data_IF_754892878604
#
_entry.id   IF_754892878604
#
_cell.length_a   1.000
_cell.length_b   1.000
_cell.length_c   1.000
_cell.angle_alpha   90.00
_cell.angle_beta   90.00
_cell.angle_gamma   90.00
#
_symmetry.space_group_name_H-M   'P 1'
#
loop_
_entity.id
_entity.type
_entity.pdbx_description
1 polymer ?
#
# COMPACT_ATOMS: atom_id res chain seq x y z
N UNK A 1 -21.85 -0.25 17.48
CA UNK A 1 -20.19 -0.48 16.37
C UNK A 1 -21.25 -0.43 15.62
N UNK A 2 -21.58 0.41 14.35
CA UNK A 2 -21.97 0.01 13.03
C UNK A 2 -21.81 -0.99 12.06
N UNK A 3 -22.26 -1.39 11.83
CA UNK A 3 -21.99 -2.63 10.25
C UNK A 3 -21.33 -2.38 9.10
N UNK A 4 -19.97 -2.78 9.22
CA UNK A 4 -18.94 -2.83 7.75
C UNK A 4 -20.10 -2.81 6.79
N UNK A 5 -20.29 -1.51 5.35
CA UNK A 5 -20.40 -1.43 4.60
C UNK A 5 -20.33 -3.15 3.90
N UNK A 6 -20.79 -3.33 2.89
CA UNK A 6 -21.43 -4.70 2.24
C UNK A 6 -19.61 -4.91 1.67
N UNK A 7 -19.30 -3.76 0.83
CA UNK A 7 -18.24 -3.91 0.13
C UNK A 7 -17.09 -4.37 0.95
N UNK A 8 -16.75 -4.58 2.18
CA UNK A 8 -15.85 -4.31 3.13
C UNK A 8 -15.57 -6.03 3.48
N UNK A 9 -17.21 -6.76 3.62
CA UNK A 9 -17.20 -8.14 3.65
C UNK A 9 -17.75 -9.22 2.60
N UNK A 10 -18.20 -8.82 1.43
CA UNK A 10 -18.20 -9.37 0.21
C UNK A 10 -16.99 -9.63 -0.77
N UNK A 11 -16.45 -11.07 -0.32
CA UNK A 11 -14.77 -11.20 -1.07
C UNK A 11 -15.35 -11.02 -2.29
N UNK A 12 -14.35 -10.43 -2.67
CA UNK A 12 -14.18 -10.26 -4.83
C UNK A 12 -12.66 -9.81 -5.54
N UNK A 13 -12.94 -10.19 -6.90
CA UNK A 13 -11.14 -10.31 -6.94
C UNK A 13 -10.75 -9.34 -6.54
N UNK A 14 -9.11 -9.28 -6.54
CA UNK A 14 -8.54 -7.68 -6.12
C UNK A 14 -8.16 -7.27 -6.93
N UNK A 15 -8.69 -5.69 -6.53
CA UNK A 15 -8.74 -4.62 -7.66
C UNK A 15 -10.31 -4.13 -7.93
N UNK A 16 -10.94 -5.20 -8.31
CA UNK A 16 -12.60 -4.82 -8.35
C UNK A 16 -13.49 -3.83 -7.65
N UNK A 17 -13.18 -3.93 -6.80
CA UNK A 17 -13.80 -2.77 -5.93
C UNK A 17 -12.67 -1.91 -5.29
N UNK A 18 -12.22 -0.47 -5.58
CA UNK A 18 -10.98 0.34 -5.51
C UNK A 18 -11.60 1.40 -5.29
N UNK A 19 -10.72 2.19 -4.44
CA UNK A 19 -10.66 3.80 -3.73
C UNK A 19 -9.66 4.38 -4.52
N UNK A 20 -10.12 5.25 -5.04
CA UNK A 20 -8.95 6.51 -5.99
C UNK A 20 -8.79 7.43 -5.32
N UNK A 21 -7.70 7.57 -5.08
CA UNK A 21 -7.00 9.38 -4.56
C UNK A 21 -5.85 9.89 -5.22
N UNK A 22 -5.66 11.30 -5.43
CA UNK A 22 -4.66 11.72 -6.22
C UNK A 22 -3.25 12.64 -4.57
N UNK A 23 -2.11 11.96 -4.90
CA UNK A 23 -1.17 12.84 -3.87
C UNK A 23 -0.47 13.70 -4.50
N UNK A 24 0.27 14.79 -4.29
CA UNK A 24 0.76 15.49 -4.53
C UNK A 24 0.07 17.30 -4.89
N UNK A 25 0.33 18.25 -5.40
CA UNK A 25 1.28 17.99 -6.11
C UNK A 25 3.25 17.85 -5.98
N UNK A 26 3.73 17.01 -6.90
CA UNK A 26 5.47 16.87 -6.72
C UNK A 26 5.73 18.00 -7.80
N UNK A 27 7.07 18.68 -7.55
CA UNK A 27 7.56 18.87 -8.55
C UNK A 27 8.76 18.38 -9.32
N UNK A 28 8.50 18.11 -10.58
CA UNK A 28 9.23 17.23 -11.47
C UNK A 28 10.19 18.56 -12.47
N UNK A 29 11.19 18.26 -13.30
CA UNK A 29 11.81 18.44 -14.12
C UNK A 29 11.64 17.95 -14.62
N UNK A 30 11.65 18.66 -16.18
CA UNK A 30 11.34 18.19 -17.80
C UNK A 30 12.59 17.41 -18.55
N UNK A 31 13.78 18.27 -17.78
CA UNK A 31 15.32 17.25 -18.48
C UNK A 31 15.66 16.97 -17.48
N UNK A 32 16.95 16.48 -17.79
CA UNK A 32 18.20 15.73 -16.64
C UNK A 32 19.29 17.17 -16.83
N UNK A 33 18.83 18.15 -17.37
CA UNK A 33 19.78 19.13 -17.79
C UNK A 33 19.52 20.51 -16.84
N UNK A 34 20.06 21.75 -16.42
CA UNK A 34 19.58 22.66 -15.84
C UNK A 34 19.09 23.68 -16.85
N UNK A 35 18.18 24.45 -16.09
CA UNK A 35 17.18 25.32 -16.69
C UNK A 35 15.94 25.18 -17.01
N UNK A 36 15.85 23.68 -16.90
CA UNK A 36 14.05 23.23 -16.94
C UNK A 36 13.23 23.86 -16.12
N UNK A 37 12.16 24.26 -16.18
CA UNK A 37 10.76 24.90 -15.50
C UNK A 37 10.10 23.16 -14.44
N UNK A 38 10.28 23.86 -13.52
CA UNK A 38 9.09 22.67 -12.75
C UNK A 38 8.05 22.35 -13.03
N UNK A 39 7.79 21.38 -13.59
CA UNK A 39 6.36 21.14 -13.49
C UNK A 39 5.57 19.98 -12.44
N UNK A 40 3.95 20.59 -12.38
CA UNK A 40 3.64 20.00 -11.24
C UNK A 40 3.61 18.39 -12.07
N UNK A 41 3.40 17.57 -11.03
CA UNK A 41 2.76 16.48 -11.08
C UNK A 41 2.72 15.29 -9.81
N UNK A 42 1.42 14.23 -10.48
CA UNK A 42 0.62 13.67 -9.14
C UNK A 42 1.15 12.22 -9.58
N UNK A 43 0.14 11.13 -8.39
CA UNK A 43 0.25 10.24 -8.43
C UNK A 43 -1.33 9.04 -7.65
N UNK A 44 -1.52 9.12 -8.76
CA UNK A 44 -2.95 8.73 -8.84
C UNK A 44 -2.48 7.20 -8.06
N UNK A 45 -3.02 7.15 -6.49
CA UNK A 45 -3.40 5.89 -5.85
C UNK A 45 -4.76 5.14 -5.67
N UNK A 46 -4.39 4.08 -6.37
CA UNK A 46 -5.61 2.83 -5.89
C UNK A 46 -5.44 2.24 -4.84
N UNK A 47 -6.50 2.07 -4.31
CA UNK A 47 -6.73 1.13 -3.11
C UNK A 47 -7.85 -0.12 -3.30
N UNK A 48 -7.48 -1.52 -3.40
CA UNK A 48 -8.11 -2.27 -3.39
C UNK A 48 -8.97 -2.65 -1.91
N UNK A 49 -10.39 -2.34 -1.82
CA UNK A 49 -11.06 -2.38 -0.73
C UNK A 49 -11.44 -3.74 0.06
N UNK A 50 -11.17 -4.83 -0.82
CA UNK A 50 -11.33 -6.03 0.35
C UNK A 50 -9.72 -6.45 0.37
N UNK A 51 -8.53 -6.56 -0.36
CA UNK A 51 -7.40 -7.03 -0.13
C UNK A 51 -6.66 -5.81 0.54
N UNK A 52 -6.40 -4.87 0.31
CA UNK A 52 -5.91 -3.47 0.87
C UNK A 52 -5.15 -3.13 -0.15
N UNK A 53 -4.77 -4.20 -1.33
CA UNK A 53 -3.70 -3.80 -2.46
C UNK A 53 -3.56 -2.63 -2.55
N UNK A 54 -2.60 -2.33 -3.19
CA UNK A 54 -2.31 -0.58 -3.58
C UNK A 54 -1.38 -0.97 -4.78
N UNK A 55 -2.46 0.50 -5.79
CA UNK A 55 -1.31 0.50 -7.46
C UNK A 55 -1.21 2.16 -7.45
N UNK A 56 0.04 2.68 -7.67
CA UNK A 56 0.61 3.80 -7.91
C UNK A 56 0.85 4.07 -9.20
N UNK A 57 0.14 4.98 -9.78
CA UNK A 57 0.24 5.70 -11.17
C UNK A 57 0.89 6.71 -10.97
N UNK A 58 1.75 7.29 -11.81
CA UNK A 58 2.23 8.53 -11.98
C UNK A 58 1.40 9.29 -13.28
N UNK A 59 1.21 10.50 -13.09
CA UNK A 59 0.34 11.41 -13.74
C UNK A 59 0.95 12.76 -14.02
N UNK A 60 0.55 13.13 -15.18
CA UNK A 60 1.11 14.78 -15.72
C UNK A 60 0.67 15.80 -15.09
N UNK A 61 -1.00 15.62 -14.65
CA UNK A 61 -1.66 16.79 -14.49
C UNK A 61 -3.09 15.55 -13.89
N UNK A 62 -3.93 16.87 -13.01
CA UNK A 62 -5.42 16.30 -12.59
C UNK A 62 -6.29 16.66 -13.36
N UNK A 63 -6.15 16.39 -14.69
CA UNK A 63 -7.13 16.48 -15.85
C UNK A 63 -8.13 15.14 -16.24
N UNK A 64 -9.48 15.24 -16.32
CA UNK A 64 -10.11 14.14 -16.82
C UNK A 64 -9.21 13.41 -17.52
N UNK A 65 -8.88 13.81 -18.86
CA UNK A 65 -8.05 12.82 -19.86
C UNK A 65 -6.88 12.07 -19.17
N UNK A 66 -6.20 12.56 -18.59
CA UNK A 66 -4.92 12.56 -18.02
C UNK A 66 -5.34 11.33 -17.13
N UNK A 67 -6.54 11.39 -16.31
CA UNK A 67 -7.54 10.29 -15.23
C UNK A 67 -7.53 9.79 -16.37
N UNK A 68 -8.30 9.34 -17.35
CA UNK A 68 -8.71 8.59 -18.38
C UNK A 68 -7.30 7.67 -18.70
N UNK A 69 -6.25 7.91 -19.37
CA UNK A 69 -4.76 7.45 -19.63
C UNK A 69 -4.55 6.50 -18.11
N UNK A 70 -4.78 7.05 -17.45
CA UNK A 70 -4.09 6.88 -15.52
C UNK A 70 -4.92 5.64 -15.74
N UNK A 71 -6.20 5.48 -15.44
CA UNK A 71 -7.50 4.47 -15.39
C UNK A 71 -6.65 3.16 -16.85
N UNK A 72 -6.73 3.72 -18.16
CA UNK A 72 -6.01 2.45 -18.91
C UNK A 72 -4.97 1.86 -18.77
N UNK A 73 -4.15 2.45 -17.97
CA UNK A 73 -3.01 1.63 -17.89
C UNK A 73 -3.34 1.08 -16.40
N UNK A 74 -3.61 1.18 -15.33
CA UNK A 74 -4.24 0.39 -14.31
C UNK A 74 -5.02 -0.51 -14.77
N UNK A 75 -6.03 -0.69 -15.92
CA UNK A 75 -7.22 -1.49 -16.57
C UNK A 75 -6.21 -2.71 -17.01
N UNK A 76 -4.91 -2.25 -17.95
CA UNK A 76 -4.52 -2.96 -18.55
C UNK A 76 -3.35 -3.66 -17.87
N UNK A 77 -2.68 -3.52 -16.26
CA UNK A 77 -1.67 -3.89 -15.46
C UNK A 77 -2.76 -5.01 -14.15
N UNK A 78 -4.25 -4.74 -14.55
CA UNK A 78 -4.39 -5.07 -13.06
C UNK A 78 -6.02 -5.80 -13.58
N UNK A 79 -6.81 -5.42 -14.54
CA UNK A 79 -7.91 -6.24 -14.82
C UNK A 79 -8.81 -4.52 -14.93
N UNK A 80 -10.18 -4.80 -15.41
CA UNK A 80 -11.31 -3.64 -14.97
C UNK A 80 -11.27 -3.43 -13.90
N UNK A 81 -11.95 -2.68 -13.00
CA UNK A 81 -12.84 -2.57 -11.65
C UNK A 81 -14.29 -2.63 -12.25
N UNK A 82 -15.06 -3.07 -10.93
CA UNK A 82 -16.06 -2.91 -11.10
C UNK A 82 -17.00 -1.47 -10.86
N UNK A 83 -16.28 -1.58 -9.58
CA UNK A 83 -16.24 -0.06 -8.68
C UNK A 83 -15.47 0.66 -8.61
N UNK A 84 -15.26 1.89 -8.68
CA UNK A 84 -14.41 2.83 -8.40
C UNK A 84 -15.31 3.88 -7.28
N UNK A 85 -14.34 4.02 -5.92
CA UNK A 85 -14.87 5.35 -5.03
C UNK A 85 -14.03 6.41 -5.18
N UNK A 86 -14.01 7.35 -5.03
CA UNK A 86 -13.38 8.85 -5.12
C UNK A 86 -14.57 9.85 -4.55
N UNK A 87 -13.63 10.63 -4.27
CA UNK A 87 -13.74 12.14 -3.93
C UNK A 87 -14.54 12.99 -4.73
N UNK A 88 -15.18 13.96 -4.79
CA UNK A 88 -15.77 14.84 -5.55
C UNK A 88 -15.18 15.55 -6.46
N UNK A 89 -14.12 15.85 -6.95
CA UNK A 89 -13.04 15.73 -7.70
C UNK A 89 -13.85 16.24 -9.10
N UNK A 90 -13.64 17.47 -9.52
CA UNK A 90 -13.53 17.74 -10.70
C UNK A 90 -13.42 16.86 -12.34
N UNK A 91 -12.03 16.15 -12.18
CA UNK A 91 -11.12 15.20 -12.68
C UNK A 91 -12.03 13.44 -12.83
N UNK A 92 -12.20 13.22 -11.62
CA UNK A 92 -13.19 12.34 -11.29
C UNK A 92 -14.74 12.32 -12.05
N UNK A 93 -15.65 13.41 -11.80
CA UNK A 93 -16.65 13.83 -12.99
C UNK A 93 -16.56 14.04 -13.96
N UNK A 94 -15.75 14.69 -14.65
CA UNK A 94 -15.30 14.79 -16.07
C UNK A 94 -14.76 13.37 -16.93
N UNK A 95 -13.78 12.44 -15.61
CA UNK A 95 -13.50 11.36 -16.52
C UNK A 95 -14.62 10.42 -16.50
N UNK A 96 -15.58 10.51 -15.24
CA UNK A 96 -16.72 9.14 -15.19
C UNK A 96 -17.63 9.69 -16.62
N UNK A 97 -17.73 11.31 -16.61
CA UNK A 97 -18.84 11.38 -17.84
C UNK A 97 -18.52 11.10 -18.64
N UNK A 98 -16.99 11.35 -19.42
CA UNK A 98 -16.50 10.66 -20.95
C UNK A 98 -16.01 9.45 -21.24
N UNK A 99 -16.00 8.74 -20.01
CA UNK A 99 -16.09 7.31 -20.56
C UNK A 99 -17.37 7.01 -20.51
N UNK A 100 -18.51 7.23 -19.63
CA UNK A 100 -20.11 6.90 -19.92
C UNK A 100 -20.63 7.58 -21.72
N UNK A 101 -19.83 8.32 -21.79
CA UNK A 101 -19.67 8.71 -23.20
C UNK A 101 -19.70 7.69 -24.05
N UNK A 102 -18.16 8.07 -24.37
CA UNK A 102 -17.89 6.54 -24.87
C UNK A 102 -18.57 5.07 -25.09
N UNK A 103 -19.18 4.88 -23.84
CA UNK A 103 -19.50 3.40 -23.38
C UNK A 103 -21.31 3.54 -24.06
N UNK A 104 -22.21 4.76 -24.26
CA UNK A 104 -22.89 4.79 -25.05
C UNK A 104 -23.11 5.45 -26.39
N UNK A 105 -21.92 5.31 -27.12
CA UNK A 105 -21.60 5.38 -28.70
C UNK A 105 -21.63 4.11 -29.08
N UNK A 106 -20.54 3.35 -28.42
CA UNK A 106 -20.40 2.15 -28.64
C UNK A 106 -21.47 1.23 -28.91
N UNK A 107 -22.16 1.53 -27.62
CA UNK A 107 -23.92 0.43 -27.82
C UNK A 107 -25.10 0.73 -28.81
N UNK A 108 -24.67 2.04 -29.62
CA UNK A 108 -25.39 2.30 -30.49
C UNK A 108 -24.85 1.67 -32.04
N UNK A 109 -23.54 1.58 -31.90
CA UNK A 109 -23.38 1.18 -33.41
C UNK A 109 -23.17 -0.03 -33.23
N UNK A 110 -23.54 -1.18 -32.34
CA UNK A 110 -23.23 -2.51 -32.78
C UNK A 110 -24.11 -3.30 -31.72
N UNK A 111 -24.82 -4.49 -32.45
CA UNK A 111 -25.34 -5.80 -31.32
C UNK A 111 -24.74 -6.60 -30.60
N UNK A 112 -23.26 -6.87 -31.22
CA UNK A 112 -22.08 -8.07 -31.00
C UNK A 112 -21.50 -6.93 -29.72
N UNK A 113 -21.74 -6.10 -29.42
CA UNK A 113 -20.94 -4.94 -28.26
C UNK A 113 -22.11 -5.09 -27.01
N UNK A 114 -22.76 -5.74 -27.30
CA UNK A 114 -24.10 -5.83 -26.06
C UNK A 114 -23.58 -6.29 -25.31
N UNK A 115 -23.01 -7.85 -25.62
CA UNK A 115 -22.61 -8.46 -24.48
C UNK A 115 -20.89 -8.10 -23.88
N UNK A 116 -20.36 -7.47 -24.68
CA UNK A 116 -19.13 -7.08 -24.08
C UNK A 116 -18.68 -5.49 -23.53
N UNK A 117 -20.38 -4.94 -23.46
CA UNK A 117 -20.39 -3.80 -22.44
C UNK A 117 -21.15 -3.96 -21.48
N UNK A 118 -21.08 -4.98 -20.85
CA UNK A 118 -21.80 -5.52 -19.59
C UNK A 118 -21.25 -5.04 -18.45
N UNK A 119 -20.29 -4.66 -18.69
CA UNK A 119 -19.23 -4.33 -17.50
C UNK A 119 -18.90 -2.95 -17.61
N UNK A 120 -19.88 -2.16 -17.18
CA UNK A 120 -19.56 -0.65 -16.77
C UNK A 120 -18.80 -0.39 -15.64
N UNK A 121 -17.93 0.21 -15.47
CA UNK A 121 -17.19 0.77 -14.75
C UNK A 121 -18.71 1.53 -13.06
N UNK A 122 -18.61 1.09 -12.42
CA UNK A 122 -19.54 2.13 -11.40
C UNK A 122 -18.79 3.21 -10.69
N UNK A 123 -18.74 4.42 -10.60
CA UNK A 123 -17.96 5.52 -10.16
C UNK A 123 -19.14 5.91 -8.86
N UNK A 124 -18.45 5.41 -7.39
CA UNK A 124 -19.19 6.01 -6.02
C UNK A 124 -18.60 7.54 -5.70
N UNK A 125 -19.46 8.60 -5.92
CA UNK A 125 -18.82 9.83 -5.37
C UNK A 125 -19.12 9.86 -3.84
N UNK A 126 -18.17 10.15 -3.04
CA UNK A 126 -18.62 10.54 -1.48
C UNK A 126 -19.41 11.69 -1.25
N UNK A 127 -20.31 11.49 -0.21
CA UNK A 127 -21.23 12.52 -0.28
C UNK A 127 -20.42 13.74 0.96
N UNK A 128 -20.62 14.97 0.23
CA UNK A 128 -20.32 16.37 0.92
C UNK A 128 -20.52 15.81 2.51
N UNK A 129 -18.91 15.95 3.11
CA UNK A 129 -19.00 16.21 4.49
C UNK A 129 -18.98 14.77 5.09
N UNK A 130 -18.77 13.92 4.37
CA UNK A 130 -18.73 12.10 4.74
C UNK A 130 -17.45 11.43 4.49
N UNK A 131 -16.59 11.83 5.44
CA UNK A 131 -15.49 11.10 5.35
C UNK A 131 -15.26 10.05 5.67
N UNK A 132 -15.98 9.49 6.71
CA UNK A 132 -16.19 8.27 7.26
C UNK A 132 -16.51 7.05 6.59
N UNK A 133 -17.11 7.65 5.09
CA UNK A 133 -17.57 6.34 4.61
C UNK A 133 -16.15 5.97 3.61
N UNK A 134 -14.59 6.37 3.90
CA UNK A 134 -13.78 6.23 3.32
C UNK A 134 -12.28 5.61 3.99
N UNK A 135 -12.68 5.37 5.50
CA UNK A 135 -11.44 4.65 6.19
C UNK A 135 -10.46 3.95 5.49
N UNK A 136 -10.53 2.84 5.12
CA UNK A 136 -9.55 2.03 5.07
C UNK A 136 -8.36 2.66 3.43
N UNK A 137 -9.69 3.30 2.73
CA UNK A 137 -8.70 3.94 1.76
C UNK A 137 -7.96 5.10 1.88
N UNK A 138 -8.86 5.85 2.76
CA UNK A 138 -8.48 7.67 3.25
C UNK A 138 -7.14 6.94 4.21
N UNK A 139 -7.06 6.18 4.99
CA UNK A 139 -6.08 5.79 5.65
C UNK A 139 -4.63 5.20 5.33
N UNK A 140 -4.77 4.23 4.27
CA UNK A 140 -3.58 3.95 3.45
C UNK A 140 -3.26 4.98 2.81
N UNK A 141 -4.14 5.67 1.83
CA UNK A 141 -3.61 6.84 1.58
C UNK A 141 -2.89 7.68 1.82
N UNK A 142 -3.67 8.23 2.86
CA UNK A 142 -2.51 9.37 3.92
C UNK A 142 -1.71 8.97 4.25
N UNK A 143 -1.11 7.87 4.52
CA UNK A 143 -0.27 7.45 5.08
C UNK A 143 0.57 7.24 4.30
N UNK A 144 0.61 7.02 3.32
CA UNK A 144 1.30 7.02 2.06
C UNK A 144 1.77 8.34 1.80
N UNK A 145 0.80 9.54 1.21
CA UNK A 145 1.18 10.53 0.98
C UNK A 145 2.12 11.37 2.16
N UNK A 146 1.87 10.98 3.49
CA UNK A 146 2.78 11.64 4.65
C UNK A 146 3.86 10.88 4.64
N UNK A 147 4.42 9.58 4.17
CA UNK A 147 5.97 9.08 3.93
C UNK A 147 6.55 9.82 2.71
N UNK A 148 5.80 9.92 1.59
CA UNK A 148 6.34 10.30 -0.08
C UNK A 148 7.06 11.67 -0.29
N UNK A 149 5.75 12.19 0.91
CA UNK A 149 6.14 13.83 0.97
C UNK A 149 7.43 13.82 1.54
N UNK A 150 7.58 13.21 2.75
CA UNK A 150 8.84 13.74 3.51
C UNK A 150 10.31 12.68 2.85
N UNK A 151 9.99 11.80 2.03
CA UNK A 151 11.38 11.25 1.28
C UNK A 151 11.31 11.96 0.33
N UNK A 152 10.44 12.26 -0.97
CA UNK A 152 10.64 13.27 -2.04
C UNK A 152 11.21 14.58 -1.47
N UNK A 153 10.73 15.13 -0.38
CA UNK A 153 10.94 16.74 0.54
C UNK A 153 11.38 17.77 -1.14
N UNK A 154 12.16 18.29 -1.08
CA UNK A 154 12.18 19.52 -1.83
C UNK A 154 12.91 18.84 -3.25
N UNK A 155 13.44 17.78 -3.41
CA UNK A 155 14.34 17.44 -4.60
C UNK A 155 13.37 17.35 -5.46
N UNK A 156 13.96 17.77 -6.73
CA UNK A 156 13.52 17.52 -7.47
C UNK A 156 13.41 16.24 -8.79
N UNK A 157 12.71 15.47 -9.17
CA UNK A 157 12.92 14.05 -10.01
C UNK A 157 12.38 14.55 -11.17
N UNK A 158 12.97 13.92 -12.19
CA UNK A 158 11.78 13.46 -13.55
C UNK A 158 11.07 12.58 -13.54
N UNK A 159 10.09 12.51 -14.69
CA UNK A 159 9.17 12.22 -14.34
C UNK A 159 9.47 10.40 -14.14
N UNK A 160 10.43 9.89 -14.97
CA UNK A 160 11.05 8.46 -14.82
C UNK A 160 11.51 8.39 -13.27
N UNK A 161 12.19 8.79 -12.69
CA UNK A 161 12.90 8.70 -11.58
C UNK A 161 11.75 8.39 -10.19
N UNK A 162 10.46 9.79 -10.09
CA UNK A 162 9.49 9.25 -9.76
C UNK A 162 8.65 7.94 -10.15
N UNK A 163 8.04 7.84 -11.29
CA UNK A 163 7.76 6.26 -11.62
C UNK A 163 8.44 5.46 -10.92
N UNK A 164 9.83 5.18 -11.46
CA UNK A 164 10.64 4.26 -10.40
C UNK A 164 10.30 4.40 -9.07
N UNK A 165 10.42 5.27 -8.47
CA UNK A 165 10.55 5.42 -6.90
C UNK A 165 8.82 4.97 -6.40
N UNK A 166 7.72 5.50 -7.25
CA UNK A 166 6.89 4.70 -6.91
C UNK A 166 6.24 3.75 -7.31
N UNK A 167 6.91 2.76 -8.19
CA UNK A 167 6.54 1.36 -8.31
C UNK A 167 7.36 0.96 -7.05
N UNK A 168 8.80 0.99 -6.88
CA UNK A 168 9.29 0.76 -5.67
C UNK A 168 8.54 1.06 -4.56
N UNK A 169 8.17 1.92 -3.84
CA UNK A 169 7.12 2.20 -3.18
C UNK A 169 5.59 1.24 -3.32
N UNK A 170 4.66 0.90 -4.05
CA UNK A 170 3.86 0.20 -4.87
C UNK A 170 4.43 -1.42 -3.85
N UNK A 171 5.54 -1.32 -3.99
CA UNK A 171 5.93 -2.78 -4.03
C UNK A 171 5.99 -3.02 -2.43
N UNK A 172 6.78 -1.83 -1.68
CA UNK A 172 7.23 -2.09 -0.34
C UNK A 172 5.37 -2.02 0.32
N UNK A 173 4.47 -1.06 0.22
CA UNK A 173 3.37 -1.04 0.46
C UNK A 173 2.59 -2.48 0.34
N UNK A 174 2.52 -2.69 -0.61
CA UNK A 174 2.50 -4.85 -1.07
C UNK A 174 2.85 -5.80 -0.68
N UNK A 175 3.83 -5.42 -0.11
CA UNK A 175 4.43 -6.73 0.55
C UNK A 175 4.48 -6.76 2.21
N UNK A 176 3.38 -5.84 2.64
CA UNK A 176 3.13 -5.77 4.13
C UNK A 176 2.57 -7.09 4.54
N UNK A 177 2.63 -7.48 5.85
CA UNK A 177 2.09 -9.13 6.03
C UNK A 177 0.75 -8.93 6.92
N UNK A 178 -0.33 -9.28 6.33
CA UNK A 178 -1.81 -9.74 6.78
C UNK A 178 -2.24 -10.11 7.67
N UNK A 179 -2.01 -11.33 7.66
CA UNK A 179 -1.79 -12.56 8.64
C UNK A 179 -1.17 -13.56 8.44
N UNK A 180 -0.82 -14.54 9.05
CA UNK A 180 -0.55 -15.85 8.99
C UNK A 180 -1.01 -16.72 8.09
N UNK A 181 -0.22 -17.28 7.49
CA UNK A 181 -0.17 -18.41 6.45
C UNK A 181 0.53 -19.60 7.69
N UNK A 182 -0.72 -20.81 7.60
CA UNK A 182 -0.27 -22.04 8.20
C UNK A 182 0.30 -22.66 6.55
N UNK A 183 1.83 -22.70 6.94
CA UNK A 183 2.44 -23.36 6.46
C UNK A 183 3.66 -23.67 7.44
N UNK A 184 3.76 -25.25 7.35
CA UNK A 184 4.93 -26.25 7.84
C UNK A 184 5.51 -25.14 9.40
N UNK A 185 6.08 -25.67 10.31
CA UNK A 185 6.64 -25.45 11.49
C UNK A 185 7.92 -25.24 11.32
N UNK A 186 8.90 -25.15 10.61
CA UNK A 186 9.86 -25.10 9.64
C UNK A 186 9.86 -23.50 9.33
N UNK A 187 8.84 -23.20 8.71
CA UNK A 187 8.96 -22.11 7.30
C UNK A 187 7.83 -20.71 7.50
N UNK A 188 8.05 -20.05 8.26
CA UNK A 188 6.60 -18.94 8.39
C UNK A 188 6.34 -17.89 7.55
N UNK A 189 4.97 -18.47 7.12
CA UNK A 189 4.77 -17.59 5.84
C UNK A 189 3.85 -16.77 6.17
N UNK A 190 3.59 -15.71 5.45
CA UNK A 190 2.85 -14.31 6.07
C UNK A 190 1.84 -14.44 4.17
N UNK A 191 0.12 -13.59 4.84
CA UNK A 191 -0.42 -13.18 3.22
C UNK A 191 -0.39 -11.41 2.98
N UNK A 192 0.47 -11.17 2.34
CA UNK A 192 0.47 -10.06 2.00
C UNK A 192 -0.31 -9.45 0.54
N UNK A 193 -1.23 -8.14 0.55
CA UNK A 193 -1.42 -7.92 -0.58
C UNK A 193 -0.82 -8.24 -1.74
N UNK A 194 0.82 -8.50 -1.84
CA UNK A 194 1.09 -9.29 -2.80
C UNK A 194 0.76 -10.55 -3.92
N UNK A 195 0.49 -11.45 -2.66
CA UNK A 195 0.09 -12.57 -3.05
C UNK A 195 -0.97 -12.32 -4.01
N UNK A 196 -2.17 -11.28 -3.53
CA UNK A 196 -3.54 -11.56 -4.54
C UNK A 196 -2.96 -10.97 -5.84
N UNK A 197 -1.71 -10.00 -5.80
CA UNK A 197 -1.47 -9.46 -6.85
C UNK A 197 -0.77 -10.06 -7.72
N UNK A 198 -0.21 -11.04 -7.51
CA UNK A 198 1.09 -11.45 -8.52
C UNK A 198 1.24 -13.11 -8.15
N UNK A 199 0.04 -13.87 -7.40
CA UNK A 199 0.44 -15.30 -6.76
C UNK A 199 1.57 -15.52 -5.78
N UNK A 200 2.22 -15.14 -5.45
CA UNK A 200 3.49 -14.77 -4.85
C UNK A 200 4.04 -13.35 -4.14
N UNK A 201 4.55 -13.70 -2.53
CA UNK A 201 5.07 -12.96 -2.16
C UNK A 201 6.62 -11.88 -3.16
N UNK A 202 6.02 -10.47 -2.56
CA UNK A 202 7.12 -9.70 -3.40
C UNK A 202 8.29 -9.61 -3.25
N UNK A 203 9.34 -10.12 -3.91
CA UNK A 203 10.88 -9.58 -3.87
C UNK A 203 11.20 -8.55 -4.73
N UNK A 204 12.56 -7.67 -3.86
CA UNK A 204 13.27 -6.82 -4.80
C UNK A 204 14.83 -7.14 -4.78
N UNK A 205 15.05 -6.39 -5.60
CA UNK A 205 16.29 -6.94 -6.68
C UNK A 205 17.40 -5.83 -5.25
N UNK A 206 18.66 -7.11 -4.62
CA UNK A 206 19.31 -6.44 -3.62
C UNK A 206 19.97 -4.96 -4.25
N UNK A 207 19.86 -4.64 -3.34
CA UNK A 207 20.83 -3.29 -3.00
C UNK A 207 21.23 -2.85 -1.80
N UNK A 208 22.50 -2.33 -1.80
CA UNK A 208 23.59 -1.99 -1.09
C UNK A 208 22.78 -1.11 -0.40
N UNK A 209 23.22 -0.69 1.15
CA UNK A 209 22.80 0.21 2.00
C UNK A 209 23.35 1.30 1.53
N UNK A 210 22.84 2.38 1.47
CA UNK A 210 23.39 3.62 1.25
C UNK A 210 23.78 4.65 2.14
N UNK A 211 25.15 5.25 2.24
CA UNK A 211 25.64 5.79 3.46
C UNK A 211 24.50 7.61 3.55
N UNK A 212 24.66 8.24 4.50
CA UNK A 212 23.74 9.39 4.70
C UNK A 212 24.75 10.02 3.68
N UNK A 213 26.34 9.92 3.76
CA UNK A 213 27.15 10.92 2.56
C UNK A 213 27.13 10.83 1.28
N UNK A 214 25.69 11.53 0.91
CA UNK A 214 25.65 11.42 -0.76
C UNK A 214 27.09 12.61 -1.31
N UNK A 215 28.37 12.10 -1.44
CA UNK A 215 29.18 12.91 -1.78
C UNK A 215 29.20 12.95 -3.26
N UNK A 216 28.31 12.30 -4.34
CA UNK A 216 28.54 11.72 -5.47
C UNK A 216 26.99 12.24 -6.24
N UNK A 217 26.95 12.22 -7.07
CA UNK A 217 25.59 12.92 -7.92
C UNK A 217 24.87 11.23 -8.82
N UNK A 218 25.05 10.56 -7.86
CA UNK A 218 24.14 8.87 -8.56
C UNK A 218 22.97 9.07 -8.16
N UNK A 219 21.98 9.75 -9.52
CA UNK A 219 20.88 9.85 -9.05
C UNK A 219 20.40 8.09 -8.96
N UNK A 220 20.72 7.19 -9.11
CA UNK A 220 20.23 5.81 -9.00
C UNK A 220 20.71 5.39 -7.28
N UNK A 221 21.10 5.73 -6.90
CA UNK A 221 21.91 5.78 -5.31
C UNK A 221 20.94 6.52 -4.86
N UNK A 222 20.61 8.02 -5.11
CA UNK A 222 19.27 9.08 -4.29
C UNK A 222 17.99 7.84 -4.45
N UNK A 223 17.37 7.11 -5.47
CA UNK A 223 16.22 6.98 -5.51
C UNK A 223 16.33 5.62 -4.90
N UNK A 224 17.44 4.53 -4.55
CA UNK A 224 17.67 3.86 -3.52
C UNK A 224 17.44 4.13 -2.31
N UNK A 225 18.21 5.45 -1.57
CA UNK A 225 18.08 5.54 -0.56
C UNK A 225 16.80 6.83 0.11
N UNK A 226 15.89 6.94 -1.13
CA UNK A 226 14.46 7.55 -1.26
C UNK A 226 13.87 6.39 -0.86
N UNK A 227 13.68 5.14 -1.62
CA UNK A 227 12.77 3.95 -1.36
C UNK A 227 13.18 3.62 0.31
N UNK A 228 15.35 2.99 0.17
CA UNK A 228 15.22 3.15 2.01
C UNK A 228 14.63 3.76 2.91
N UNK A 229 14.34 4.87 2.59
CA UNK A 229 13.89 5.57 3.84
C UNK A 229 12.29 5.80 4.03
N UNK A 230 11.82 5.88 2.82
CA UNK A 230 10.17 5.56 2.42
C UNK A 230 9.79 4.03 3.59
N UNK A 231 10.62 2.79 3.38
CA UNK A 231 10.34 1.72 3.77
C UNK A 231 10.99 1.76 5.41
N UNK A 232 11.96 2.49 5.75
CA UNK A 232 12.08 2.57 7.06
C UNK A 232 11.27 3.16 7.91
N UNK A 233 11.09 4.33 7.65
CA UNK A 233 9.36 4.88 8.09
C UNK A 233 8.37 4.27 8.47
N UNK A 234 7.97 3.93 6.74
CA UNK A 234 6.43 3.31 7.02
C UNK A 234 6.42 2.22 7.26
N UNK A 235 7.38 1.04 7.35
CA UNK A 235 7.06 -0.10 7.94
C UNK A 235 6.66 -0.21 9.75
N UNK A 236 7.80 0.85 10.28
CA UNK A 236 8.23 1.11 11.52
C UNK A 236 6.92 1.39 12.20
N UNK A 237 6.09 2.82 11.60
CA UNK A 237 4.59 3.01 11.59
C UNK A 237 3.56 1.83 11.23
N UNK A 238 3.64 0.63 10.10
CA UNK A 238 3.00 0.40 10.16
C UNK A 238 3.27 -1.05 11.05
N UNK A 239 4.26 -1.67 12.19
CA UNK A 239 3.95 -1.98 13.17
C UNK A 239 3.73 -1.62 14.44
N UNK A 240 3.60 0.18 14.36
CA UNK A 240 3.28 0.51 15.31
C UNK A 240 1.66 0.39 15.28
N UNK A 241 1.10 0.45 14.13
CA UNK A 241 -0.10 0.70 13.64
C UNK A 241 -1.07 -0.76 14.25
N UNK A 242 -0.31 -1.81 13.75
CA UNK A 242 -0.78 -3.35 14.49
C UNK A 242 -0.55 -3.74 15.35
N UNK A 243 0.48 -3.09 16.05
CA UNK A 243 0.07 -2.74 18.00
C UNK A 243 -0.68 -1.72 18.50
N UNK A 244 -1.04 -0.58 17.85
CA UNK A 244 -2.34 0.61 18.46
C UNK A 244 -3.26 -0.50 18.29
N UNK A 245 -4.01 -0.88 19.76
CA UNK A 245 -5.87 -1.52 19.61
C UNK A 245 -6.56 -0.39 20.53
N UNK A 246 -7.78 -0.59 20.16
CA UNK A 246 -8.87 -0.49 21.06
C UNK A 246 -8.27 -0.17 22.47
N UNK A 247 -9.00 1.35 22.92
CA UNK A 247 -8.99 2.26 24.32
C UNK A 247 -8.61 1.01 24.95
N UNK A 248 -7.62 1.44 25.83
CA UNK A 248 -7.30 0.59 27.46
C UNK A 248 -7.54 0.36 28.15
N UNK A 249 -9.02 -0.20 28.07
CA UNK A 249 -10.05 -0.66 29.01
C UNK A 249 -10.25 -2.46 28.57
N UNK A 250 -9.48 -3.18 27.53
CA UNK A 250 -9.60 -4.53 27.19
C UNK A 250 -8.44 -5.16 27.68
N UNK A 251 -8.64 -5.83 28.23
CA UNK A 251 -7.57 -7.03 28.76
C UNK A 251 -6.49 -7.57 27.62
N UNK A 252 -5.19 -7.66 27.21
CA UNK A 252 -4.82 -8.21 25.81
C UNK A 252 -4.74 -9.40 26.50
N UNK A 253 -4.60 -10.84 25.56
CA UNK A 253 -4.04 -12.02 25.87
C UNK A 253 -2.25 -11.70 25.91
N UNK A 254 -1.94 -12.61 26.46
CA UNK A 254 -0.51 -13.18 26.21
C UNK A 254 0.00 -13.39 25.30
N UNK A 255 0.95 -13.10 24.83
CA UNK A 255 1.90 -13.86 23.75
C UNK A 255 1.85 -15.30 24.33
N UNK A 256 1.64 -16.39 23.38
CA UNK A 256 1.55 -18.03 23.33
C UNK A 256 3.14 -18.18 22.47
N UNK A 257 3.22 -19.74 23.44
CA UNK A 257 3.88 -20.06 22.42
C UNK A 257 3.61 -21.17 21.09
N UNK A 258 4.14 -20.43 19.90
CA UNK A 258 3.73 -20.93 18.32
C UNK A 258 3.12 -19.43 18.03
N UNK A 259 2.47 -18.83 18.40
CA UNK A 259 2.18 -17.44 17.95
C UNK A 259 3.69 -16.87 16.86
N UNK A 260 3.03 -16.32 15.92
CA UNK A 260 4.07 -15.64 14.70
C UNK A 260 3.82 -14.08 15.10
N UNK A 261 5.14 -13.75 15.06
CA UNK A 261 5.49 -12.19 15.05
C UNK A 261 5.91 -11.88 14.09
N UNK A 262 5.96 -10.33 14.32
CA UNK A 262 6.96 -9.03 13.70
C UNK A 262 7.90 -8.77 14.64
N UNK A 263 9.48 -8.61 14.31
CA UNK A 263 10.30 -8.01 14.82
C UNK A 263 10.24 -6.26 15.00
N UNK A 264 10.27 -5.11 15.75
CA UNK A 264 10.24 -4.10 15.44
C UNK A 264 11.68 -3.51 15.36
N UNK A 265 11.92 -2.32 15.05
CA UNK A 265 13.41 -1.97 14.72
C UNK A 265 14.07 -2.66 14.33
N UNK A 266 14.33 -3.54 13.41
CA UNK A 266 15.40 -4.05 12.51
C UNK A 266 15.41 -3.32 11.39
N UNK A 267 16.57 -3.07 11.22
CA UNK A 267 17.22 -2.31 10.09
C UNK A 267 16.95 -3.50 8.62
N UNK A 268 16.13 -4.08 8.41
CA UNK A 268 16.30 -4.70 7.17
C UNK A 268 15.56 -4.59 5.79
N UNK A 269 16.40 -4.52 5.13
CA UNK A 269 15.61 -4.38 3.85
C UNK A 269 14.59 -4.03 3.08
N UNK A 270 14.45 -3.70 2.27
CA UNK A 270 12.96 -3.20 1.65
C UNK A 270 12.36 -4.94 1.12
N UNK A 271 10.97 -4.37 2.25
CA UNK A 271 10.50 -5.70 1.43
C UNK A 271 10.31 -7.17 1.99
N UNK A 272 11.58 -6.84 3.37
CA UNK A 272 11.94 -8.42 3.93
C UNK A 272 11.39 -7.83 5.51
N UNK A 273 10.58 -7.97 5.76
CA UNK A 273 10.01 -8.12 7.32
C UNK A 273 10.69 -9.68 7.95
N UNK A 274 11.22 -9.39 9.10
CA UNK A 274 12.02 -10.02 10.15
C UNK A 274 10.70 -11.02 11.14
N UNK A 275 10.17 -12.32 10.64
CA UNK A 275 9.32 -12.86 11.40
C UNK A 275 10.49 -13.32 12.17
N UNK A 276 8.97 -13.91 13.34
CA UNK A 276 9.57 -15.27 14.23
C UNK A 276 8.68 -16.00 15.14
N UNK A 277 8.71 -17.09 15.28
CA UNK A 277 7.66 -17.99 15.71
C UNK A 277 8.29 -18.01 17.63
N UNK A 278 7.34 -17.89 18.30
CA UNK A 278 7.80 -17.67 19.76
C UNK A 278 7.61 -18.99 20.25
N UNK A 279 8.70 -19.39 20.73
CA UNK A 279 9.54 -20.87 21.30
C UNK A 279 9.16 -20.96 22.79
N UNK A 280 9.18 -20.03 23.81
CA UNK A 280 9.20 -19.90 24.80
C UNK A 280 8.34 -18.71 25.39
N UNK A 281 7.68 -18.37 26.69
CA UNK A 281 6.99 -17.60 27.35
C UNK A 281 7.79 -17.19 28.59
N UNK A 282 8.05 -15.81 29.03
CA UNK A 282 8.80 -15.92 30.61
C UNK A 282 7.71 -14.93 31.53
N UNK A 283 6.35 -15.52 31.52
CA UNK A 283 5.99 -14.56 32.55
C UNK A 283 6.21 -13.99 34.04
N UNK A 284 5.82 -12.47 34.16
CA UNK A 284 6.14 -12.20 35.79
C UNK A 284 5.45 -12.83 36.88
N UNK A 285 5.88 -12.83 38.07
CA UNK A 285 5.17 -13.07 39.30
C UNK A 285 3.58 -12.22 39.38
N UNK A 286 3.03 -11.72 38.00
CA UNK A 286 2.03 -11.51 38.08
C UNK A 286 0.95 -11.83 36.44
N UNK A 287 1.73 -13.49 36.33
CA UNK A 287 1.34 -13.84 35.36
C UNK A 287 0.82 -13.47 34.06
N UNK A 288 1.88 -12.39 33.67
CA UNK A 288 2.26 -11.48 32.37
C UNK A 288 3.22 -11.46 31.91
N UNK A 289 3.20 -12.10 30.58
CA UNK A 289 4.42 -12.17 29.54
C UNK A 289 4.67 -11.22 29.54
N UNK A 290 6.31 -10.60 29.84
CA UNK A 290 6.84 -9.61 29.25
C UNK A 290 8.25 -10.13 28.22
N UNK A 291 9.01 -11.13 27.90
CA UNK A 291 9.82 -11.47 27.69
C UNK A 291 9.42 -12.44 27.28
N UNK A 292 10.22 -13.16 25.37
CA UNK A 292 9.55 -14.57 24.94
C UNK A 292 10.71 -14.72 24.26
N UNK A 293 11.20 -15.91 24.07
CA UNK A 293 12.26 -16.47 22.88
C UNK A 293 11.23 -16.90 21.86
N UNK A 294 11.91 -16.23 20.67
CA UNK A 294 11.59 -16.13 19.40
C UNK A 294 12.71 -16.94 18.32
N UNK A 295 12.19 -17.34 17.51
CA UNK A 295 12.59 -18.66 16.72
C UNK A 295 12.53 -17.89 15.15
N UNK A 296 13.82 -17.45 14.64
CA UNK A 296 13.60 -16.96 13.21
C UNK A 296 13.77 -17.55 12.37
N UNK A 297 14.30 -17.07 11.16
CA UNK A 297 14.72 -18.63 9.67
C UNK A 297 16.52 -19.07 10.08
N UNK A 298 17.00 -17.58 10.62
CA UNK A 298 18.05 -18.13 11.07
C UNK A 298 18.80 -17.50 12.30
N UNK A 299 18.46 -17.48 13.27
CA UNK A 299 18.35 -17.07 14.92
C UNK A 299 18.00 -17.58 15.92
N UNK A 300 17.81 -17.37 17.32
CA UNK A 300 17.34 -17.74 18.20
C UNK A 300 17.16 -15.72 18.76
N UNK A 301 16.21 -15.62 19.38
CA UNK A 301 16.59 -14.25 19.81
C UNK A 301 15.57 -13.82 21.12
N UNK A 302 15.83 -13.75 22.48
CA UNK A 302 15.38 -13.18 23.47
C UNK A 302 14.96 -11.94 23.40
N UNK A 303 13.73 -11.40 23.08
CA UNK A 303 12.92 -9.92 22.95
C UNK A 303 11.79 -10.12 24.38
N UNK A 304 12.14 -8.78 24.58
CA UNK A 304 10.07 -8.08 25.15
C UNK A 304 9.45 -7.65 23.65
N UNK A 305 7.83 -8.01 24.60
CA UNK A 305 7.44 -8.08 24.09
C UNK A 305 6.52 -6.57 23.25
N UNK A 306 7.31 -5.57 23.51
CA UNK A 306 7.61 -4.28 23.47
C UNK A 306 8.13 -3.98 21.79
N UNK A 307 8.94 -4.76 21.88
CA UNK A 307 9.27 -5.03 20.49
C UNK A 307 8.96 -6.13 19.49
N UNK A 308 7.95 -6.65 19.79
CA UNK A 308 7.68 -7.96 19.10
C UNK A 308 5.80 -7.69 18.53
N UNK A 309 5.31 -7.25 17.54
CA UNK A 309 4.00 -7.39 17.27
C UNK A 309 3.30 -8.58 16.36
N UNK A 310 2.51 -9.24 17.57
CA UNK A 310 1.87 -10.33 16.72
C UNK A 310 0.99 -10.07 15.49
N UNK A 311 0.84 -10.59 14.56
CA UNK A 311 0.44 -10.65 13.36
C UNK A 311 -0.94 -10.97 13.69
N UNK A 312 -2.21 -10.48 13.10
CA UNK A 312 -3.89 -10.89 13.21
C UNK A 312 -3.83 -12.04 13.02
N UNK A 313 -4.24 -13.39 13.94
CA UNK A 313 -4.58 -14.45 14.34
C UNK A 313 -6.11 -14.22 13.78
N UNK A 314 -6.59 -15.45 12.29
CA UNK A 314 -7.95 -15.52 11.68
C UNK A 314 -8.56 -15.65 13.29
N UNK A 315 -9.27 -14.69 13.59
CA UNK A 315 -11.14 -15.39 14.11
C UNK A 315 -12.03 -15.34 13.46
#
# INVERSE_FOLDING_TARGET
MGDLPEYRVCPSSVLQRTGIDFAGPFLIRSSKGGGSRNTKCYICVFVCLATKAVHLEVVSDLTSKALIACLKRFVARRGKPSEIFCDQGTNFYGASRDLRKEFRQLRKEDAVHQFLVTDNITFHFNPPSAPHFGGIWEATVKSFKFHLNRVVGVTSLTFEELSTLSSQIEACLNSRPLCVLYSSPNDPCVLTPGHFLIGIALTAIPQPTVPDDLRHCDRWRLLTRMTQHFWNRWSSEYLTLLQSRSKWRIVQKNLDIGDLVLIKHDNSPPLQWKLGKVTETFPGKDGKVRVVKVKTQTSELVRPIAKLCPLPINT
#
